data_IF_577895017821
#
_entry.id   IF_577895017821
#
_cell.length_a   1.000
_cell.length_b   1.000
_cell.length_c   1.000
_cell.angle_alpha   90.00
_cell.angle_beta   90.00
_cell.angle_gamma   90.00
#
_symmetry.space_group_name_H-M   'P 1'
#
loop_
_entity.id
_entity.type
_entity.pdbx_description
1 polymer ?
#
# COMPACT_ATOMS: atom_id res chain seq x y z
N UNK A 1 -8.95 10.39 23.02
CA UNK A 1 -8.00 9.59 21.62
C UNK A 1 -9.35 10.39 20.58
N UNK A 2 -8.90 11.28 19.36
CA UNK A 2 -9.79 11.57 17.98
C UNK A 2 -9.96 10.58 16.89
N UNK A 3 -11.44 10.25 17.39
CA UNK A 3 -11.46 9.11 16.08
C UNK A 3 -10.64 9.27 14.46
N UNK A 4 -10.96 10.23 13.95
CA UNK A 4 -9.92 10.77 12.65
C UNK A 4 -8.70 9.94 12.59
N UNK A 5 -8.02 10.33 13.92
CA UNK A 5 -6.42 10.29 14.33
C UNK A 5 -6.34 8.42 14.09
N UNK A 6 -6.97 7.71 14.67
CA UNK A 6 -7.59 6.33 14.73
C UNK A 6 -7.56 6.02 13.35
N UNK A 7 -8.54 6.66 12.71
CA UNK A 7 -8.39 6.28 11.05
C UNK A 7 -7.55 6.37 10.17
N UNK A 8 -6.76 7.45 10.69
CA UNK A 8 -5.82 7.67 9.68
C UNK A 8 -4.54 6.46 10.36
N UNK A 9 -4.35 6.40 11.26
CA UNK A 9 -3.48 5.51 11.96
C UNK A 9 -3.37 3.96 11.17
N UNK A 10 -5.16 3.75 11.13
CA UNK A 10 -5.09 2.22 10.30
C UNK A 10 -4.82 2.55 8.83
N UNK A 11 -5.12 3.93 8.17
CA UNK A 11 -4.79 3.28 6.96
C UNK A 11 -2.98 3.27 6.75
N UNK A 12 -2.53 4.16 7.63
CA UNK A 12 -1.05 4.20 7.21
C UNK A 12 -0.07 2.56 7.44
N UNK A 13 -0.86 2.23 8.47
CA UNK A 13 -0.77 0.73 8.98
C UNK A 13 -0.66 -0.41 7.54
N UNK A 14 -1.46 0.08 6.93
CA UNK A 14 -1.48 -0.82 5.36
C UNK A 14 -1.02 -0.45 4.38
N UNK A 15 -0.15 0.87 4.14
CA UNK A 15 -0.35 1.51 3.19
C UNK A 15 1.21 1.10 2.22
N UNK A 16 1.52 0.54 2.84
CA UNK A 16 3.11 0.17 2.42
C UNK A 16 2.71 -1.43 1.66
N UNK A 17 1.95 -2.14 2.04
CA UNK A 17 1.25 -3.35 1.44
C UNK A 17 0.34 -3.48 0.53
N UNK A 18 -0.52 -1.70 0.23
CA UNK A 18 -1.44 -1.13 -0.70
C UNK A 18 -0.16 -0.82 -1.60
N UNK A 19 0.39 -0.02 -1.72
CA UNK A 19 1.69 0.39 -2.76
C UNK A 19 2.05 -1.21 -3.44
N UNK A 20 2.94 -2.02 -2.45
CA UNK A 20 3.37 -2.99 -3.21
C UNK A 20 2.34 -4.24 -3.80
N UNK A 21 0.78 -3.94 -3.74
CA UNK A 21 0.32 -4.76 -4.02
C UNK A 21 -0.39 -4.00 -5.78
N UNK A 22 -0.34 -2.48 -5.65
CA UNK A 22 -0.44 -1.59 -6.77
C UNK A 22 0.29 -1.92 -7.82
N UNK A 23 1.54 -2.40 -7.41
CA UNK A 23 3.00 -2.46 -8.32
C UNK A 23 2.70 -3.94 -8.71
N UNK A 24 1.97 -4.66 -8.23
CA UNK A 24 2.01 -6.48 -8.60
C UNK A 24 2.65 -6.74 -9.93
N UNK A 25 1.55 -6.44 -10.58
CA UNK A 25 1.26 -6.63 -12.31
C UNK A 25 2.31 -5.51 -13.40
N UNK A 26 2.01 -4.45 -12.66
CA UNK A 26 2.59 -3.84 -13.33
C UNK A 26 3.17 -2.15 -13.04
N UNK A 27 4.23 -1.91 -13.44
CA UNK A 27 4.79 -0.99 -13.02
C UNK A 27 4.40 0.49 -13.20
N UNK A 28 3.83 1.41 -12.00
CA UNK A 28 3.72 2.95 -11.97
C UNK A 28 4.40 4.00 -11.36
N UNK A 29 3.94 4.98 -12.29
CA UNK A 29 4.51 6.49 -11.76
C UNK A 29 3.39 6.80 -10.53
N UNK A 30 4.40 7.45 -9.47
CA UNK A 30 3.56 8.23 -8.31
C UNK A 30 2.57 8.31 -8.46
N UNK A 31 1.59 9.69 -9.46
CA UNK A 31 0.63 9.80 -9.27
C UNK A 31 -0.72 8.70 -9.84
N UNK A 32 -0.46 7.78 -10.51
CA UNK A 32 -0.77 6.54 -10.71
C UNK A 32 -1.39 5.67 -9.60
N UNK A 33 -0.25 5.41 -8.85
CA UNK A 33 -0.47 5.08 -7.48
C UNK A 33 -1.48 5.99 -6.51
N UNK A 34 -0.79 7.04 -6.47
CA UNK A 34 -2.13 8.07 -5.77
C UNK A 34 -3.51 8.18 -6.47
N UNK A 35 -3.67 8.40 -7.58
CA UNK A 35 -4.96 7.94 -8.14
C UNK A 35 -5.60 6.62 -7.66
N UNK A 36 -4.97 5.57 -7.72
CA UNK A 36 -5.22 4.08 -7.67
C UNK A 36 -5.72 4.20 -6.05
N UNK A 37 -4.96 4.87 -5.13
CA UNK A 37 -5.21 4.62 -3.81
C UNK A 37 -6.38 5.36 -3.39
N UNK A 38 -6.61 6.53 -3.90
CA UNK A 38 -7.74 8.17 -4.06
C UNK A 38 -9.13 6.86 -4.28
N UNK A 39 -9.28 6.14 -5.32
CA UNK A 39 -10.12 5.47 -5.35
C UNK A 39 -10.54 4.17 -5.19
N UNK A 40 -9.48 4.01 -4.48
CA UNK A 40 -10.17 2.77 -3.03
C UNK A 40 -9.93 3.22 -1.41
N UNK A 41 -10.46 5.13 -1.98
CA UNK A 41 -10.74 5.68 -0.62
C UNK A 41 -9.10 5.93 0.83
N UNK A 42 -8.47 5.40 0.20
CA UNK A 42 -6.95 6.01 1.30
C UNK A 42 -6.27 6.89 0.09
N UNK A 43 -6.80 8.12 1.21
CA UNK A 43 -6.03 9.70 0.71
C UNK A 43 -4.77 9.35 1.60
N UNK A 44 -3.89 9.54 0.25
CA UNK A 44 -2.74 9.91 0.89
C UNK A 44 -1.59 11.08 0.13
N UNK A 45 -1.48 11.85 1.08
CA UNK A 45 -0.55 13.10 0.42
C UNK A 45 1.43 12.90 -0.04
N UNK A 46 1.22 13.40 -1.19
CA UNK A 46 3.03 13.38 -1.52
C UNK A 46 4.28 12.93 -0.57
N UNK A 47 3.86 14.09 0.37
CA UNK A 47 5.04 14.01 1.47
C UNK A 47 5.07 12.66 2.61
N UNK A 48 3.88 11.83 1.98
CA UNK A 48 4.24 10.81 2.84
C UNK A 48 4.34 9.79 1.69
N UNK A 49 4.00 9.74 0.68
CA UNK A 49 4.24 8.72 -0.45
C UNK A 49 5.97 8.64 -0.85
N UNK A 50 6.64 9.49 -1.21
CA UNK A 50 7.71 9.78 -1.33
C UNK A 50 8.96 9.65 -0.49
N UNK A 51 8.47 9.43 0.54
CA UNK A 51 9.64 8.62 1.58
C UNK A 51 9.20 7.39 1.80
N UNK A 52 7.83 7.00 1.82
CA UNK A 52 7.72 5.42 1.71
C UNK A 52 8.53 5.07 0.61
N UNK A 53 8.13 4.94 -0.63
CA UNK A 53 8.84 4.41 -1.93
C UNK A 53 9.94 5.00 -1.98
N UNK A 54 11.16 5.61 -1.29
CA UNK A 54 12.19 5.73 -0.52
C UNK A 54 12.79 4.76 -0.19
N UNK A 55 12.45 4.42 0.88
CA UNK A 55 12.36 3.10 2.31
C UNK A 55 12.06 1.87 1.28
N UNK A 56 11.03 2.00 0.41
CA UNK A 56 10.97 0.55 -0.13
C UNK A 56 11.78 -0.14 -1.28
N UNK A 57 12.22 1.51 -1.72
CA UNK A 57 13.55 1.16 -2.62
C UNK A 57 14.61 1.15 -1.67
N UNK A 58 15.27 1.41 -0.92
CA UNK A 58 16.89 1.17 0.19
C UNK A 58 16.20 0.07 0.48
N UNK A 59 15.43 -0.88 0.87
CA UNK A 59 15.13 -2.13 1.30
C UNK A 59 15.09 -3.19 0.29
N UNK A 60 15.44 -2.44 -1.07
CA UNK A 60 15.62 -3.34 -2.26
C UNK A 60 14.21 -4.00 -2.19
N UNK A 61 12.89 -3.60 -2.32
CA UNK A 61 11.96 -4.19 -2.51
C UNK A 61 11.14 -3.78 -3.99
N UNK A 62 11.31 -2.20 -4.48
CA UNK A 62 11.34 -1.71 -5.19
C UNK A 62 12.53 -1.29 -6.30
N UNK A 63 12.51 -1.16 -7.42
CA UNK A 63 13.58 -0.13 -8.37
C UNK A 63 12.66 1.05 -8.99
N UNK A 64 13.30 1.84 -9.55
CA UNK A 64 12.62 2.26 -10.74
C UNK A 64 13.30 2.69 -11.86
N UNK A 65 13.20 3.07 -12.89
CA UNK A 65 13.26 3.54 -13.80
C UNK A 65 12.47 5.09 -14.69
N UNK A 66 13.36 6.03 -15.32
CA UNK A 66 13.35 7.18 -15.91
C UNK A 66 12.25 6.78 -17.29
N UNK A 67 11.02 7.72 -17.16
CA UNK A 67 10.29 7.22 -18.80
C UNK A 67 10.27 8.40 -19.06
N UNK A 68 10.56 8.93 -20.58
CA UNK A 68 10.29 9.99 -20.75
C UNK A 68 8.40 10.57 -20.58
N UNK A 69 8.08 11.63 -20.64
CA UNK A 69 7.11 11.93 -20.95
C UNK A 69 6.60 12.90 -21.95
N UNK A 70 5.46 12.37 -22.48
CA UNK A 70 5.10 12.56 -23.94
C UNK A 70 4.94 14.41 -23.59
N UNK A 71 4.52 15.04 -22.17
CA UNK A 71 4.52 15.84 -22.00
C UNK A 71 5.48 16.28 -20.43
N UNK A 72 6.22 17.23 -20.36
CA UNK A 72 6.66 17.67 -18.92
C UNK A 72 8.04 17.11 -18.67
N UNK A 73 8.06 16.73 -17.51
CA UNK A 73 9.81 16.48 -17.17
C UNK A 73 9.56 14.91 -17.17
N UNK A 74 10.71 13.87 -17.52
CA UNK A 74 10.67 12.29 -16.91
C UNK A 74 10.21 12.40 -16.10
N UNK A 75 9.74 10.96 -16.04
CA UNK A 75 8.52 10.08 -14.35
C UNK A 75 9.48 8.93 -14.21
N UNK A 76 9.36 9.07 -13.21
CA UNK A 76 9.99 7.90 -12.39
C UNK A 76 8.24 6.82 -12.12
N UNK A 77 8.83 5.81 -12.87
CA UNK A 77 8.04 4.58 -12.76
C UNK A 77 8.67 3.04 -12.00
N UNK A 78 7.90 3.11 -10.50
CA UNK A 78 8.18 2.49 -9.85
C UNK A 78 7.89 0.98 -10.35
N UNK A 79 8.49 -0.83 -10.05
CA UNK A 79 8.55 -1.23 -9.96
C UNK A 79 8.95 -2.30 -8.86
N UNK A 80 8.04 -3.84 -8.56
CA UNK A 80 8.84 -4.57 -7.66
C UNK A 80 9.65 -5.18 -8.22
N UNK A 81 10.92 -5.58 -7.15
CA UNK A 81 12.18 -6.26 -7.61
C UNK A 81 11.58 -7.62 -7.18
N UNK A 82 12.28 -8.71 -7.70
CA UNK A 82 12.24 -10.27 -7.43
C UNK A 82 12.04 -10.48 -5.89
N UNK A 83 12.81 -9.67 -5.04
CA UNK A 83 12.87 -9.68 -3.56
C UNK A 83 11.78 -8.99 -3.11
N UNK A 84 10.88 -7.66 -3.55
CA UNK A 84 9.67 -7.27 -3.93
C UNK A 84 8.42 -8.51 -4.06
N UNK A 85 8.52 -9.05 -4.95
CA UNK A 85 7.36 -10.08 -5.02
C UNK A 85 7.49 -11.18 -4.11
N UNK A 86 8.66 -11.44 -3.80
CA UNK A 86 8.52 -12.58 -2.69
C UNK A 86 8.03 -12.10 -1.35
N UNK A 87 8.72 -10.59 -1.21
CA UNK A 87 7.92 -10.27 0.09
C UNK A 87 6.48 -9.68 0.23
N UNK A 88 5.98 -9.18 -1.06
CA UNK A 88 4.64 -9.33 -0.70
C UNK A 88 4.36 -10.42 -0.49
N UNK A 89 4.33 -11.72 -1.23
CA UNK A 89 3.17 -12.86 -0.85
C UNK A 89 3.00 -13.02 0.18
N UNK A 90 4.61 -13.63 0.99
CA UNK A 90 4.35 -13.38 2.39
C UNK A 90 3.38 -12.00 3.18
N UNK A 91 3.47 -11.08 2.42
CA UNK A 91 3.12 -10.03 3.49
C UNK A 91 1.33 -10.22 2.83
N UNK A 92 0.92 -10.20 1.84
CA UNK A 92 -0.83 -11.25 1.55
C UNK A 92 -0.35 -12.37 2.77
N UNK A 93 -0.08 -13.03 2.59
CA UNK A 93 -0.39 -14.16 3.69
C UNK A 93 -0.75 -13.46 5.33
N UNK A 94 0.14 -12.71 5.60
CA UNK A 94 -0.27 -11.95 6.85
C UNK A 94 -1.27 -11.00 7.07
N UNK A 95 -1.76 -10.36 5.66
CA UNK A 95 -2.87 -9.36 5.57
C UNK A 95 -3.81 -10.25 5.90
N UNK A 96 -4.19 -11.25 4.96
CA UNK A 96 -5.34 -12.42 4.83
C UNK A 96 -5.83 -13.12 6.48
N UNK A 97 -4.85 -13.02 7.63
CA UNK A 97 -4.65 -14.00 8.75
C UNK A 97 -5.07 -12.49 9.45
N UNK A 98 -4.19 -11.67 9.54
CA UNK A 98 -5.17 -10.08 9.67
C UNK A 98 -6.23 -9.67 9.74
N UNK A 99 -6.72 -9.75 8.37
CA UNK A 99 -7.97 -9.52 8.35
C UNK A 99 -9.66 -10.84 8.91
N UNK A 100 -8.92 -12.01 8.83
CA UNK A 100 -9.74 -12.82 9.84
C UNK A 100 -9.72 -12.24 11.25
N UNK A 101 -8.54 -12.18 11.74
CA UNK A 101 -8.79 -12.62 13.39
C UNK A 101 -9.41 -10.96 13.66
N UNK A 102 -9.19 -10.05 13.17
CA UNK A 102 -10.34 -8.95 12.96
C UNK A 102 -11.78 -9.10 12.92
N UNK A 103 -11.75 -9.61 11.87
CA UNK A 103 -13.15 -10.09 11.61
C UNK A 103 -13.96 -11.10 12.52
N UNK A 104 -13.16 -12.54 13.33
CA UNK A 104 -13.44 -12.48 14.21
C UNK A 104 -14.02 -12.32 15.65
N UNK A 105 -13.08 -11.57 15.66
CA UNK A 105 -13.44 -10.68 17.21
C UNK A 105 -14.21 -9.95 17.41
N UNK A 106 -14.56 -9.02 15.90
CA UNK A 106 -15.49 -8.18 16.08
C UNK A 106 -17.19 -8.45 15.39
N UNK A 107 -17.30 -10.04 14.94
CA UNK A 107 -18.03 -10.39 14.48
C UNK A 107 -18.66 -11.04 16.11
N UNK A 108 -17.97 -11.68 16.83
CA UNK A 108 -18.17 -12.69 17.82
C UNK A 108 -19.54 -12.42 19.03
N UNK A 109 -19.89 -10.89 18.92
CA UNK A 109 -21.03 -10.50 19.79
C UNK A 109 -22.56 -11.37 19.01
N UNK A 110 -22.78 -12.02 17.67
CA UNK A 110 -23.63 -12.02 17.42
C UNK A 110 -24.69 -13.62 17.84
N UNK A 111 -23.69 -14.80 18.66
CA UNK A 111 -23.91 -15.96 19.21
C UNK A 111 -24.19 -16.15 20.33
N UNK A 112 -24.38 -15.34 21.51
CA UNK A 112 -24.69 -15.70 22.64
C UNK A 112 -26.16 -15.06 23.44
N UNK A 113 -26.99 -15.21 22.27
CA UNK A 113 -28.33 -15.25 23.10
C UNK A 113 -29.08 -16.56 22.27
N UNK A 114 -28.92 -18.13 23.03
CA UNK A 114 -29.88 -19.00 23.30
C UNK A 114 -29.60 -19.23 24.56
#
# INVERSE_FOLDING_TARGET
MKIENTKAQMRKGVLEYCILSILKDEDAYVAEILETLKDAKLLVVEGTIYPLLTRLKNAGLLNYRWEESTSGPPRKYYGLTETGKLFLNELSSTWDDLQKAVQLVTNQKAKNNE
#
